data_IF_897068751303
#
_entry.id   IF_897068751303
#
_cell.length_a   1.000
_cell.length_b   1.000
_cell.length_c   1.000
_cell.angle_alpha   90.00
_cell.angle_beta   90.00
_cell.angle_gamma   90.00
#
_symmetry.space_group_name_H-M   'P 1'
#
loop_
_entity.id
_entity.type
_entity.pdbx_description
1 polymer ?
#
# COMPACT_ATOMS: atom_id res chain seq x y z
N UNK A 1 -67.42 38.22 -38.78
CA UNK A 1 -68.07 37.67 -37.39
C UNK A 1 -67.32 36.20 -37.07
N UNK A 2 -67.33 36.73 -35.12
CA UNK A 2 -67.24 35.36 -34.67
C UNK A 2 -67.88 34.37 -34.57
N UNK A 3 -67.49 33.12 -34.12
CA UNK A 3 -66.64 32.68 -32.95
C UNK A 3 -66.18 31.06 -32.80
N UNK A 4 -64.59 31.04 -32.52
CA UNK A 4 -64.15 29.71 -32.15
C UNK A 4 -65.45 28.53 -31.33
N UNK A 5 -65.11 27.59 -31.24
CA UNK A 5 -64.27 26.63 -29.89
C UNK A 5 -63.64 25.16 -30.52
N UNK A 6 -62.69 24.99 -30.12
CA UNK A 6 -61.98 23.60 -30.68
C UNK A 6 -62.06 23.14 -29.19
N UNK A 7 -62.23 21.90 -29.27
CA UNK A 7 -61.72 20.94 -28.35
C UNK A 7 -60.90 20.91 -27.39
N UNK A 8 -61.20 19.96 -26.42
CA UNK A 8 -60.39 18.87 -25.83
C UNK A 8 -60.39 18.09 -24.72
N UNK A 9 -60.86 16.52 -24.42
CA UNK A 9 -60.26 15.66 -23.47
C UNK A 9 -60.67 15.64 -22.08
N UNK A 10 -61.82 14.51 -22.11
CA UNK A 10 -61.75 13.64 -20.86
C UNK A 10 -62.30 12.28 -21.07
N UNK A 11 -61.27 11.35 -21.27
CA UNK A 11 -61.28 9.99 -21.39
C UNK A 11 -61.86 9.11 -20.54
N UNK A 12 -62.19 7.85 -20.72
CA UNK A 12 -62.85 7.02 -19.68
C UNK A 12 -62.09 6.47 -18.79
N UNK A 13 -62.81 6.26 -17.54
CA UNK A 13 -62.57 5.92 -15.83
C UNK A 13 -62.96 4.17 -16.09
N UNK A 14 -62.03 3.48 -15.42
CA UNK A 14 -62.51 1.91 -14.77
C UNK A 14 -62.39 0.56 -16.08
N UNK A 15 -61.81 -0.33 -14.66
CA UNK A 15 -61.99 -1.75 -15.44
C UNK A 15 -61.02 -2.28 -16.23
N UNK A 16 -59.77 -2.22 -15.73
CA UNK A 16 -58.55 -3.32 -16.60
C UNK A 16 -58.09 -4.50 -15.33
N UNK A 17 -58.77 -5.77 -16.09
CA UNK A 17 -59.03 -7.19 -14.98
C UNK A 17 -57.40 -7.22 -15.02
N UNK A 18 -56.90 -8.05 -13.76
CA UNK A 18 -55.69 -8.83 -13.85
C UNK A 18 -55.42 -10.00 -14.45
N UNK A 19 -54.86 -9.80 -15.46
CA UNK A 19 -54.03 -11.02 -16.15
C UNK A 19 -52.36 -11.02 -15.67
N UNK A 20 -52.71 -12.40 -14.70
CA UNK A 20 -51.05 -12.69 -13.95
C UNK A 20 -49.74 -13.40 -14.97
N UNK A 21 -49.14 -12.17 -15.64
CA UNK A 21 -48.20 -12.36 -16.24
C UNK A 21 -47.13 -13.25 -14.86
N UNK A 22 -47.15 -14.46 -14.81
CA UNK A 22 -45.98 -14.90 -13.93
C UNK A 22 -44.61 -14.50 -14.05
N UNK A 23 -43.95 -13.33 -13.58
CA UNK A 23 -42.99 -13.04 -13.70
C UNK A 23 -42.00 -14.27 -12.45
N UNK A 24 -41.53 -14.99 -13.19
CA UNK A 24 -40.32 -15.35 -12.52
C UNK A 24 -39.22 -15.08 -11.91
N UNK A 25 -39.79 -14.80 -10.48
CA UNK A 25 -38.83 -13.92 -9.61
C UNK A 25 -37.60 -15.09 -9.49
N UNK A 26 -36.61 -14.37 -10.13
CA UNK A 26 -35.10 -15.21 -9.76
C UNK A 26 -34.97 -14.51 -8.20
N UNK A 27 -35.69 -15.37 -7.42
CA UNK A 27 -35.35 -15.03 -5.81
C UNK A 27 -33.69 -14.99 -5.60
N UNK A 28 -33.37 -13.72 -5.82
CA UNK A 28 -31.99 -13.80 -5.24
C UNK A 28 -32.25 -14.39 -3.95
N UNK A 29 -30.81 -15.20 -3.54
CA UNK A 29 -30.78 -15.76 -2.06
C UNK A 29 -30.59 -15.04 -1.49
N UNK A 30 -32.07 -13.97 -0.61
CA UNK A 30 -31.91 -13.12 0.17
C UNK A 30 -31.89 -13.70 1.56
N UNK A 31 -31.28 -14.89 1.88
CA UNK A 31 -31.54 -15.11 3.10
C UNK A 31 -30.65 -16.55 3.54
N UNK A 32 -29.59 -16.50 3.05
CA UNK A 32 -28.52 -16.92 3.77
C UNK A 32 -27.68 -16.28 5.53
N UNK A 33 -28.76 -17.00 6.01
CA UNK A 33 -28.37 -17.11 7.89
C UNK A 33 -26.75 -17.39 7.57
N UNK A 34 -25.88 -16.29 7.14
CA UNK A 34 -24.69 -16.82 7.40
C UNK A 34 -24.34 -17.55 8.84
N UNK A 35 -24.39 -19.03 9.36
CA UNK A 35 -24.55 -19.31 10.20
C UNK A 35 -22.88 -19.41 10.98
N UNK A 36 -22.80 -18.66 12.01
CA UNK A 36 -20.98 -18.28 11.94
C UNK A 36 -20.80 -19.78 12.50
N UNK A 37 -20.46 -20.57 11.78
CA UNK A 37 -19.73 -21.57 12.68
C UNK A 37 -17.75 -21.99 12.72
N UNK A 38 -17.88 -21.46 14.11
CA UNK A 38 -16.61 -21.17 14.43
C UNK A 38 -15.55 -22.68 13.92
N UNK A 39 -14.22 -22.72 13.13
CA UNK A 39 -13.88 -23.69 13.38
C UNK A 39 -12.73 -23.78 14.28
N UNK A 40 -12.96 -24.95 15.40
CA UNK A 40 -12.04 -25.38 15.96
C UNK A 40 -10.58 -25.11 15.97
N UNK A 41 -10.39 -25.71 14.61
CA UNK A 41 -8.73 -25.70 14.14
C UNK A 41 -8.41 -24.38 13.97
N UNK A 42 -9.57 -23.82 13.88
CA UNK A 42 -7.96 -21.87 14.01
C UNK A 42 -8.02 -21.74 14.99
N UNK A 43 -6.37 -21.46 15.64
CA UNK A 43 -5.55 -21.16 16.28
C UNK A 43 -5.96 -18.96 16.73
N UNK A 44 -6.19 -18.90 17.42
CA UNK A 44 -5.90 -17.62 18.35
C UNK A 44 -5.30 -16.81 18.71
N UNK A 45 -3.98 -17.75 18.90
CA UNK A 45 -2.81 -17.15 19.20
C UNK A 45 -1.43 -18.39 18.63
N UNK A 46 -0.71 -17.82 17.64
CA UNK A 46 0.52 -18.20 17.33
C UNK A 46 1.59 -17.85 18.19
N UNK A 47 2.63 -18.65 18.76
CA UNK A 47 3.24 -18.56 19.99
C UNK A 47 4.67 -17.64 18.69
N UNK A 48 4.83 -17.92 17.48
CA UNK A 48 5.99 -16.96 16.56
C UNK A 48 5.75 -15.75 15.93
N UNK A 49 4.52 -15.64 16.72
CA UNK A 49 3.72 -13.91 16.05
C UNK A 49 3.77 -13.70 14.42
N UNK A 50 3.93 -12.72 14.06
CA UNK A 50 3.83 -12.35 12.60
C UNK A 50 5.18 -12.56 12.21
N UNK A 51 5.43 -13.51 10.74
CA UNK A 51 6.46 -13.46 10.13
C UNK A 51 6.92 -12.28 9.47
N UNK A 52 8.64 -11.37 9.63
CA UNK A 52 9.24 -10.87 9.02
C UNK A 52 8.87 -10.88 7.29
N UNK A 53 9.18 -12.09 6.82
CA UNK A 53 9.46 -12.51 5.62
C UNK A 53 8.30 -13.92 5.31
N UNK A 54 7.44 -13.26 4.66
CA UNK A 54 6.40 -14.25 3.78
C UNK A 54 6.25 -14.41 2.38
N UNK A 55 6.87 -15.98 2.21
CA UNK A 55 6.77 -16.50 1.05
C UNK A 55 5.14 -16.86 0.17
N UNK A 56 5.06 -16.22 -1.16
CA UNK A 56 3.67 -16.34 -1.54
C UNK A 56 3.97 -17.68 -2.93
N UNK A 57 3.80 -18.75 -2.29
CA UNK A 57 3.76 -19.57 -4.16
C UNK A 57 5.54 -19.56 -4.26
N UNK A 58 5.76 -19.02 -5.80
CA UNK A 58 7.08 -19.10 -5.88
C UNK A 58 7.53 -17.70 -5.24
N UNK A 59 7.19 -17.28 -5.11
CA UNK A 59 7.65 -15.42 -4.65
C UNK A 59 8.03 -15.37 -3.55
N UNK A 60 9.58 -15.64 -3.15
CA UNK A 60 10.19 -14.55 -1.60
C UNK A 60 10.69 -13.43 -1.71
N UNK A 61 10.19 -12.73 -0.75
CA UNK A 61 11.09 -11.56 -0.68
C UNK A 61 12.26 -11.10 -0.58
N UNK A 62 13.11 -10.68 -1.20
CA UNK A 62 14.33 -10.37 -1.07
C UNK A 62 15.42 -9.71 -0.36
N UNK A 63 15.92 -9.91 0.75
CA UNK A 63 17.04 -8.48 1.03
C UNK A 63 18.00 -8.22 1.50
N UNK A 64 18.61 -7.31 0.54
CA UNK A 64 20.03 -7.11 0.46
C UNK A 64 20.58 -7.22 1.63
N UNK A 65 22.20 -7.82 1.77
CA UNK A 65 22.99 -8.03 3.33
C UNK A 65 22.86 -7.22 4.52
N UNK A 66 22.74 -6.10 3.71
CA UNK A 66 23.24 -4.57 4.15
C UNK A 66 21.63 -3.80 4.44
N UNK A 67 20.81 -4.08 3.81
CA UNK A 67 19.79 -3.62 4.41
C UNK A 67 19.21 -3.48 5.49
N UNK A 68 18.85 -3.05 6.18
CA UNK A 68 18.21 -2.91 7.71
C UNK A 68 16.85 -2.90 7.33
N UNK A 69 16.07 -4.14 7.95
CA UNK A 69 14.33 -4.69 7.79
C UNK A 69 14.37 -4.62 9.98
N UNK A 70 13.54 -3.72 10.58
CA UNK A 70 13.11 -3.43 11.42
C UNK A 70 12.09 -5.13 11.76
N UNK A 71 12.18 -5.41 12.60
CA UNK A 71 11.55 -6.80 13.26
C UNK A 71 10.27 -6.82 13.04
N UNK A 72 9.34 -6.09 13.20
CA UNK A 72 7.67 -5.16 12.89
C UNK A 72 7.26 -5.11 11.80
N UNK A 73 8.24 -5.08 10.51
CA UNK A 73 7.85 -5.60 8.83
C UNK A 73 7.36 -6.72 8.89
N UNK A 74 6.39 -6.48 7.44
CA UNK A 74 5.82 -7.49 7.06
C UNK A 74 6.19 -6.86 5.65
N UNK A 75 6.91 -8.46 4.98
CA UNK A 75 7.38 -8.05 3.78
C UNK A 75 6.33 -9.70 3.04
N UNK A 76 5.90 -9.14 2.02
CA UNK A 76 4.86 -10.59 1.59
C UNK A 76 4.98 -10.44 0.50
N UNK A 77 5.25 -11.50 -0.64
CA UNK A 77 5.47 -11.96 -1.84
C UNK A 77 6.76 -11.16 -2.79
N UNK A 78 6.01 -10.89 -3.88
CA UNK A 78 7.31 -10.27 -4.76
C UNK A 78 8.02 -9.06 -4.14
N UNK A 79 8.83 -8.43 -3.23
CA UNK A 79 9.63 -7.76 -2.73
C UNK A 79 11.00 -7.75 -2.53
N UNK A 80 11.65 -7.05 -3.21
CA UNK A 80 12.99 -7.18 -3.39
C UNK A 80 13.49 -5.57 -2.37
N UNK A 81 14.32 -5.81 -1.05
CA UNK A 81 14.60 -4.60 -0.79
C UNK A 81 16.58 -4.59 -1.55
N UNK A 82 16.73 -3.59 -2.34
CA UNK A 82 18.32 -3.46 -2.09
C UNK A 82 19.07 -3.02 -1.29
N UNK A 83 20.44 -3.02 -1.68
CA UNK A 83 21.41 -2.65 -0.85
C UNK A 83 21.17 -1.10 -0.57
N UNK A 84 21.80 -1.13 0.62
CA UNK A 84 21.74 0.19 1.83
C UNK A 84 20.29 0.74 1.99
N UNK A 85 19.36 0.08 1.56
CA UNK A 85 18.03 0.54 1.79
C UNK A 85 17.75 -0.30 3.40
N UNK A 86 16.75 0.57 3.65
CA UNK A 86 16.33 0.89 5.17
C UNK A 86 14.45 0.38 4.97
N UNK A 87 13.87 -0.26 6.11
CA UNK A 87 12.43 -0.04 6.14
C UNK A 87 12.34 -0.27 7.29
N UNK A 88 11.68 0.28 7.98
CA UNK A 88 11.42 0.77 10.04
C UNK A 88 9.93 0.66 10.09
N UNK A 89 10.16 0.09 11.40
CA UNK A 89 8.64 -0.20 12.53
C UNK A 89 7.95 0.00 11.89
N UNK A 90 6.98 -1.40 11.61
CA UNK A 90 5.29 -1.46 11.76
C UNK A 90 4.94 -0.94 9.96
N UNK A 91 6.28 -1.02 8.97
CA UNK A 91 5.76 -1.01 7.71
C UNK A 91 5.03 -2.00 7.22
N UNK A 92 4.36 -2.24 6.04
CA UNK A 92 3.67 -3.34 5.22
C UNK A 92 3.87 -3.12 4.19
N UNK A 93 5.02 -4.15 3.43
CA UNK A 93 5.47 -4.20 2.02
C UNK A 93 4.40 -5.23 1.35
N UNK A 94 3.49 -5.22 0.71
CA UNK A 94 2.57 -6.54 0.06
C UNK A 94 2.25 -6.39 -1.32
N UNK A 95 3.79 -7.23 -1.99
CA UNK A 95 4.22 -7.63 -3.44
C UNK A 95 3.36 -8.75 -3.76
N UNK A 96 1.98 -8.83 -3.34
CA UNK A 96 1.39 -10.34 -3.38
C UNK A 96 0.63 -10.05 -5.15
N UNK A 97 0.24 -8.88 -5.67
CA UNK A 97 -0.48 -9.00 -7.16
C UNK A 97 0.86 -8.32 -8.21
N UNK A 98 1.50 -7.36 -7.80
CA UNK A 98 2.90 -7.20 -8.33
C UNK A 98 4.40 -6.84 -7.79
N UNK A 99 5.01 -6.64 -8.49
CA UNK A 99 6.54 -6.38 -7.70
C UNK A 99 6.74 -5.54 -7.09
N UNK A 100 7.28 -5.46 -6.54
CA UNK A 100 7.67 -4.00 -5.77
C UNK A 100 9.06 -4.18 -4.94
N UNK A 101 9.82 -3.00 -5.31
CA UNK A 101 11.18 -2.49 -5.67
C UNK A 101 11.77 -1.61 -4.42
N UNK A 102 12.45 -1.60 -3.55
CA UNK A 102 13.39 -0.75 -2.86
C UNK A 102 14.57 -0.50 -3.49
N UNK A 103 14.51 0.83 -4.04
CA UNK A 103 15.91 1.28 -4.79
C UNK A 103 17.35 1.46 -3.32
N UNK A 104 18.49 1.27 -4.15
CA UNK A 104 20.00 1.61 -3.77
C UNK A 104 19.75 3.00 -2.35
N UNK A 105 20.17 2.88 -1.03
CA UNK A 105 19.95 4.03 -0.26
C UNK A 105 18.93 4.37 0.04
N UNK A 106 17.42 3.77 -0.25
CA UNK A 106 16.09 4.16 0.24
C UNK A 106 15.20 3.88 1.21
N UNK A 107 14.59 4.77 1.67
CA UNK A 107 14.48 4.38 3.59
C UNK A 107 12.76 4.33 2.84
N UNK A 108 12.12 3.81 3.75
CA UNK A 108 10.98 3.59 4.08
C UNK A 108 10.13 3.43 5.27
N UNK A 109 10.32 4.78 5.60
CA UNK A 109 9.83 4.93 7.54
C UNK A 109 8.97 4.27 8.10
N UNK A 110 8.52 4.29 9.52
CA UNK A 110 7.29 3.86 10.24
C UNK A 110 5.99 3.73 9.95
N UNK A 111 5.63 2.57 9.84
CA UNK A 111 4.01 2.37 9.61
C UNK A 111 4.19 2.66 8.19
N UNK A 112 4.75 2.73 7.21
CA UNK A 112 4.27 2.76 5.69
C UNK A 112 3.50 1.94 5.12
N UNK A 113 2.19 1.49 4.19
CA UNK A 113 1.54 0.78 3.64
C UNK A 113 2.28 0.56 2.15
N UNK A 114 2.75 -0.30 1.73
CA UNK A 114 3.13 -0.61 0.28
C UNK A 114 2.65 -1.38 -0.72
N UNK A 115 1.53 -1.01 -1.07
CA UNK A 115 0.72 -2.71 -1.96
C UNK A 115 0.57 -1.95 -3.03
N UNK A 116 0.89 -2.98 -4.18
CA UNK A 116 0.78 -3.21 -5.57
C UNK A 116 -0.39 -3.57 -6.20
N UNK A 117 -1.18 -3.19 -6.99
CA UNK A 117 -2.64 -3.36 -7.69
C UNK A 117 -2.32 -4.00 -8.68
N UNK A 118 -3.42 -5.02 -9.11
CA UNK A 118 -3.02 -6.24 -10.10
C UNK A 118 -3.01 -5.29 -11.59
N UNK A 119 -3.74 -4.40 -11.58
CA UNK A 119 -3.67 -3.63 -12.71
C UNK A 119 -4.14 -2.24 -12.81
N UNK A 120 -2.74 -1.06 -13.46
CA UNK A 120 -3.39 0.19 -12.99
C UNK A 120 -4.49 0.88 -14.06
N UNK A 121 -5.63 1.32 -13.74
CA UNK A 121 -6.78 1.99 -14.77
C UNK A 121 -6.32 2.73 -15.56
N UNK A 122 -5.02 3.60 -15.72
CA UNK A 122 -4.25 4.05 -16.51
C UNK A 122 -3.94 3.08 -17.49
N UNK A 123 -3.41 1.73 -17.82
CA UNK A 123 -2.80 1.27 -18.15
C UNK A 123 -1.28 1.34 -18.01
N UNK A 124 -0.76 2.33 -17.24
CA UNK A 124 0.77 2.16 -17.05
C UNK A 124 1.23 0.74 -15.93
N UNK A 125 2.18 0.28 -15.86
CA UNK A 125 2.85 -0.34 -14.57
C UNK A 125 2.40 -0.86 -13.71
N UNK A 126 1.17 -1.47 -13.17
CA UNK A 126 1.02 -1.86 -11.83
C UNK A 126 2.06 -2.27 -10.73
N UNK A 127 3.57 -2.16 -10.94
CA UNK A 127 4.48 -2.39 -9.91
C UNK A 127 4.64 -1.22 -9.09
N UNK A 128 5.32 -1.41 -7.71
CA UNK A 128 5.83 0.30 -7.39
C UNK A 128 7.40 0.00 -7.28
N UNK A 129 7.85 0.70 -7.75
CA UNK A 129 9.74 1.02 -8.05
C UNK A 129 9.67 2.20 -7.31
N UNK A 130 10.30 2.04 -6.11
CA UNK A 130 11.19 3.39 -5.13
C UNK A 130 12.64 3.38 -5.53
N UNK A 131 12.98 4.11 -6.30
CA UNK A 131 14.57 4.26 -6.75
C UNK A 131 15.78 4.45 -5.95
N UNK A 132 16.86 5.18 -6.23
CA UNK A 132 17.92 5.21 -5.63
C UNK A 132 17.86 6.90 -4.72
N UNK A 133 17.93 6.51 -3.61
CA UNK A 133 17.87 7.91 -2.63
C UNK A 133 16.58 8.02 -2.21
N UNK A 134 15.64 7.82 -2.33
CA UNK A 134 14.22 7.86 -2.15
C UNK A 134 13.98 8.16 -0.75
N UNK A 135 13.63 8.85 0.06
CA UNK A 135 13.36 9.00 1.01
C UNK A 135 11.41 9.40 1.73
N UNK A 136 11.11 7.92 2.16
CA UNK A 136 9.71 7.57 1.86
C UNK A 136 9.43 8.21 3.39
N UNK A 137 8.42 9.07 3.84
CA UNK A 137 8.13 9.68 5.43
C UNK A 137 7.07 8.96 5.91
N UNK A 138 7.14 8.79 7.25
CA UNK A 138 6.12 7.83 8.53
C UNK A 138 4.84 8.15 7.67
N UNK A 139 4.01 6.93 8.06
CA UNK A 139 2.51 6.74 7.51
C UNK A 139 2.43 6.96 6.14
N UNK A 140 3.28 6.74 5.06
CA UNK A 140 2.91 7.05 3.90
C UNK A 140 2.20 5.40 3.11
N UNK A 141 1.39 5.75 2.68
CA UNK A 141 0.37 4.47 1.46
C UNK A 141 1.00 5.30 -0.08
N UNK A 142 1.79 3.60 -0.45
CA UNK A 142 2.30 3.79 -1.66
C UNK A 142 1.29 2.75 -2.35
N UNK A 143 0.64 3.04 -3.56
CA UNK A 143 0.24 1.95 -4.47
C UNK A 143 0.72 2.16 -6.04
N UNK A 144 1.03 0.91 -6.42
CA UNK A 144 1.40 0.85 -7.87
C UNK A 144 1.94 2.31 -8.39
N UNK A 145 3.29 2.86 -7.33
CA UNK A 145 3.59 4.34 -7.90
C UNK A 145 5.01 3.85 -8.52
N UNK A 146 5.81 5.03 -9.21
CA UNK A 146 7.28 4.58 -9.92
C UNK A 146 7.80 6.36 -9.17
N UNK A 147 8.77 5.77 -7.96
CA UNK A 147 8.98 7.19 -7.49
C UNK A 147 10.87 7.20 -8.15
N UNK A 148 11.12 8.20 -8.91
CA UNK A 148 12.70 8.44 -9.71
C UNK A 148 13.76 8.56 -8.68
N UNK A 149 15.07 8.47 -8.93
CA UNK A 149 15.90 9.06 -7.67
C UNK A 149 15.99 10.13 -7.67
N UNK A 150 16.37 10.40 -6.07
CA UNK A 150 16.26 11.52 -5.30
C UNK A 150 15.44 12.41 -5.20
N UNK A 151 14.18 11.62 -5.00
CA UNK A 151 12.60 11.86 -4.48
C UNK A 151 12.68 12.09 -2.92
N UNK A 152 11.47 12.93 -2.24
CA UNK A 152 11.49 12.56 -0.96
C UNK A 152 9.84 13.13 -0.56
N UNK A 153 8.84 12.10 -0.45
CA UNK A 153 7.84 11.78 0.23
C UNK A 153 7.67 12.18 1.36
N UNK A 154 6.73 13.49 1.76
CA UNK A 154 6.60 13.92 2.81
C UNK A 154 5.94 12.55 3.79
N UNK A 155 5.63 12.75 5.18
CA UNK A 155 5.10 11.84 5.72
C UNK A 155 3.73 11.94 5.79
N UNK A 156 2.60 11.04 5.85
CA UNK A 156 1.19 11.01 5.96
C UNK A 156 1.01 11.36 4.30
N UNK A 157 1.64 10.77 3.61
CA UNK A 157 1.58 11.02 1.91
C UNK A 157 1.08 9.79 1.30
N UNK A 158 0.05 9.86 0.22
CA UNK A 158 -1.01 8.98 -0.17
C UNK A 158 -0.39 9.00 -1.97
N UNK A 159 0.28 8.04 -2.42
CA UNK A 159 0.18 7.58 -4.14
C UNK A 159 -0.83 6.58 -4.57
N UNK A 160 -1.20 6.78 -5.29
CA UNK A 160 -2.16 6.23 -6.02
C UNK A 160 -1.63 5.52 -7.31
N UNK A 161 -2.36 4.93 -7.97
CA UNK A 161 -1.78 3.96 -9.08
C UNK A 161 -1.29 4.91 -10.20
N UNK A 162 -0.27 4.25 -10.88
CA UNK A 162 0.38 4.64 -12.08
C UNK A 162 0.48 6.62 -11.65
N UNK A 163 0.85 6.85 -10.58
CA UNK A 163 1.75 8.00 -10.07
C UNK A 163 2.61 7.89 -10.37
N UNK A 164 3.66 9.12 -11.18
CA UNK A 164 5.15 9.04 -11.36
C UNK A 164 5.64 10.56 -10.75
N UNK A 165 6.42 9.91 -9.66
CA UNK A 165 6.80 11.03 -9.24
C UNK A 165 8.77 11.26 -9.84
N UNK A 166 9.05 12.48 -10.49
CA UNK A 166 10.51 12.35 -11.36
C UNK A 166 11.29 12.64 -10.12
N UNK A 167 12.43 12.96 -10.91
CA UNK A 167 13.86 13.03 -10.37
C UNK A 167 13.94 14.59 -9.38
N UNK A 168 14.19 14.66 -7.85
CA UNK A 168 14.69 15.96 -7.60
C UNK A 168 13.03 16.14 -7.27
N UNK A 169 12.19 15.62 -7.14
CA UNK A 169 10.78 16.23 -6.56
C UNK A 169 10.44 15.53 -5.12
N UNK A 170 10.00 16.71 -4.79
CA UNK A 170 9.16 16.63 -3.03
C UNK A 170 7.76 17.14 -2.91
N UNK A 171 7.45 16.10 -2.26
CA UNK A 171 6.20 15.95 -1.92
C UNK A 171 5.96 16.16 -0.01
N UNK A 172 5.08 17.55 0.01
CA UNK A 172 4.67 17.58 1.28
C UNK A 172 3.98 16.86 2.30
N UNK A 173 4.35 17.17 3.48
CA UNK A 173 3.45 15.86 3.95
C UNK A 173 1.91 16.48 3.74
N UNK A 174 1.39 15.18 4.44
CA UNK A 174 -0.32 15.07 4.12
C UNK A 174 -0.71 15.13 2.46
N UNK A 175 0.29 15.00 1.25
CA UNK A 175 -0.44 15.42 0.24
C UNK A 175 -1.00 13.95 -0.41
N UNK A 176 -1.71 14.14 -1.62
CA UNK A 176 -2.71 13.03 -1.87
C UNK A 176 -2.19 13.19 -3.15
N UNK A 177 -1.39 11.97 -3.86
CA UNK A 177 -1.57 11.81 -5.39
C UNK A 177 -2.19 11.62 -6.21
N UNK A 178 -3.44 11.36 -7.43
CA UNK A 178 -4.10 11.14 -7.63
C UNK A 178 -4.01 9.95 -8.81
N UNK A 179 -4.43 9.07 -9.05
CA UNK A 179 -4.41 7.85 -9.83
C UNK A 179 -3.80 8.61 -11.57
N UNK A 180 -2.58 8.25 -11.65
CA UNK A 180 -1.77 8.35 -13.22
C UNK A 180 -1.03 10.09 -13.14
N UNK A 181 -0.95 10.63 -12.24
CA UNK A 181 -0.72 11.92 -11.92
C UNK A 181 1.05 11.56 -12.05
N UNK A 182 1.49 12.26 -13.07
CA UNK A 182 3.03 12.71 -13.15
C UNK A 182 3.39 14.22 -12.41
N UNK A 183 4.31 13.83 -11.08
CA UNK A 183 5.55 15.28 -10.73
C UNK A 183 6.18 15.47 -11.39
N UNK A 184 6.20 16.96 -11.69
CA UNK A 184 7.72 17.21 -12.64
C UNK A 184 8.81 17.04 -12.16
N UNK A 185 10.66 17.13 -12.70
CA UNK A 185 11.30 17.45 -11.95
C UNK A 185 11.89 18.53 -11.52
N UNK A 186 12.73 18.40 -10.01
CA UNK A 186 12.76 19.67 -9.39
C UNK A 186 11.62 20.73 -8.48
N UNK A 187 10.08 20.00 -8.59
CA UNK A 187 9.20 20.69 -8.36
C UNK A 187 8.52 19.98 -6.78
N UNK A 188 8.23 21.16 -5.93
CA UNK A 188 7.80 20.74 -4.77
C UNK A 188 5.94 20.42 -5.28
N UNK A 189 4.93 19.97 -4.58
CA UNK A 189 3.80 19.23 -4.64
C UNK A 189 3.61 19.61 -3.15
N UNK A 190 2.19 20.01 -3.21
CA UNK A 190 1.54 20.06 -1.69
C UNK A 190 0.23 19.84 -2.16
N UNK A 191 -0.49 19.29 -0.80
CA UNK A 191 -2.19 19.28 -0.64
C UNK A 191 -2.63 17.88 -1.14
N UNK A 192 -4.39 18.24 -1.04
CA UNK A 192 -5.58 16.74 -1.32
C UNK A 192 -6.24 17.28 -1.97
N UNK A 193 -6.68 16.79 -3.41
CA UNK A 193 -5.32 16.51 -4.36
C UNK A 193 -4.21 17.37 -4.05
N UNK A 194 -3.11 16.93 -4.47
CA UNK A 194 -1.62 17.21 -4.74
C UNK A 194 -1.46 18.12 -6.03
N UNK A 195 -0.82 19.43 -5.53
CA UNK A 195 -0.80 20.41 -6.78
C UNK A 195 0.66 20.77 -6.77
N UNK A 196 0.89 21.50 -7.60
CA UNK A 196 2.22 22.32 -7.66
C UNK A 196 1.96 23.40 -6.46
N UNK A 197 3.51 23.71 -6.04
CA UNK A 197 3.49 24.96 -5.44
C UNK A 197 4.42 25.68 -5.90
N UNK A 198 5.86 24.82 -5.75
CA UNK A 198 6.57 26.02 -5.96
C UNK A 198 7.69 24.85 -6.96
N UNK A 199 9.59 25.38 -7.76
CA UNK A 199 10.29 25.01 -8.30
C UNK A 199 11.12 24.64 -6.49
N UNK A 200 12.00 23.84 -7.07
CA UNK A 200 13.01 23.37 -5.72
C UNK A 200 14.02 24.59 -6.02
N UNK A 201 14.80 24.71 -4.97
CA UNK A 201 16.11 25.52 -4.85
C UNK A 201 17.06 24.49 -4.97
N UNK A 202 18.12 24.71 -5.78
CA UNK A 202 19.72 23.94 -5.95
C UNK A 202 19.99 23.47 -4.81
N UNK A 203 19.98 24.43 -3.60
CA UNK A 203 20.35 23.98 -1.84
C UNK A 203 19.30 22.89 -1.62
N UNK A 204 18.07 22.53 -1.75
CA UNK A 204 16.89 21.54 -1.31
C UNK A 204 17.37 20.26 -2.45
N UNK A 205 17.94 20.98 -3.72
CA UNK A 205 17.80 19.29 -4.18
C UNK A 205 19.39 18.91 -3.87
N UNK A 206 20.15 19.56 -3.44
CA UNK A 206 21.49 19.03 -3.07
C UNK A 206 21.15 18.41 -1.25
N UNK A 207 20.38 18.64 -0.60
CA UNK A 207 20.46 18.00 0.82
C UNK A 207 19.28 16.73 0.57
N UNK A 208 18.65 16.61 -0.54
CA UNK A 208 17.95 15.34 -0.78
C UNK A 208 18.97 14.18 -0.10
N UNK A 209 20.11 14.16 -1.18
CA UNK A 209 20.70 12.73 -0.65
C UNK A 209 21.73 12.59 0.38
N UNK A 210 21.97 13.39 0.32
CA UNK A 210 22.66 13.92 2.20
C UNK A 210 21.75 13.07 3.35
N UNK A 211 20.42 13.69 3.09
CA UNK A 211 18.82 12.98 4.10
C UNK A 211 19.13 11.45 4.11
N UNK A 212 18.68 11.15 2.34
CA UNK A 212 18.98 9.86 2.94
C UNK A 212 20.10 9.54 3.44
N UNK A 213 21.83 9.58 2.95
CA UNK A 213 22.85 8.78 3.30
C UNK A 213 22.51 9.19 5.03
N UNK A 214 22.04 10.22 5.53
CA UNK A 214 21.85 10.60 7.04
C UNK A 214 21.28 9.41 7.86
N UNK A 215 20.16 9.60 7.40
CA UNK A 215 19.38 7.84 7.25
C UNK A 215 20.10 6.74 6.93
N UNK A 216 20.56 6.33 6.01
CA UNK A 216 21.17 5.35 5.63
C UNK A 216 21.88 4.59 7.42
N UNK A 217 23.22 5.81 8.11
CA UNK A 217 23.71 5.56 8.89
C UNK A 217 23.36 5.47 10.22
N UNK A 218 21.92 6.10 10.49
CA UNK A 218 21.26 5.68 11.68
C UNK A 218 20.44 4.03 11.22
N UNK A 219 20.73 3.43 10.33
CA UNK A 219 19.76 2.50 9.64
C UNK A 219 20.92 1.15 10.11
N UNK A 220 21.96 1.90 9.86
CA UNK A 220 23.35 0.91 10.08
C UNK A 220 23.57 0.53 11.48
N UNK A 221 23.61 1.72 12.31
CA UNK A 221 23.05 2.15 14.11
C UNK A 221 21.98 0.89 14.57
N UNK A 222 21.26 1.05 13.94
CA UNK A 222 20.05 -0.12 14.56
C UNK A 222 21.10 -1.59 13.84
N UNK A 223 21.30 -1.71 12.84
CA UNK A 223 21.29 -2.82 12.30
C UNK A 223 22.37 -3.85 13.05
N UNK A 224 23.45 -2.89 13.63
CA UNK A 224 24.32 -3.51 14.95
C UNK A 224 23.77 -4.12 15.94
N UNK A 225 22.62 -3.54 16.32
CA UNK A 225 22.06 -4.06 17.53
C UNK A 225 21.39 -5.27 17.31
N UNK A 226 21.29 -5.41 16.13
CA UNK A 226 20.63 -7.10 15.51
C UNK A 226 21.48 -8.28 15.61
N UNK A 227 21.55 -8.87 16.23
CA UNK A 227 22.57 -10.27 15.75
C UNK A 227 21.55 -11.05 14.71
N UNK A 228 22.43 -11.90 13.82
CA UNK A 228 21.73 -12.61 12.54
C UNK A 228 20.25 -13.54 13.11
N UNK A 229 20.54 -14.26 14.62
CA UNK A 229 19.95 -15.31 15.10
C UNK A 229 19.40 -14.69 16.29
N UNK A 230 17.76 -14.75 17.17
CA UNK A 230 17.04 -14.39 17.58
C UNK A 230 17.56 -15.92 18.65
N UNK A 231 17.47 -15.37 20.46
CA UNK A 231 17.55 -16.33 21.21
C UNK A 231 15.96 -16.29 21.71
N UNK A 232 15.05 -16.62 20.79
CA UNK A 232 13.42 -16.76 21.27
C UNK A 232 13.31 -18.61 21.27
N UNK A 233 13.88 -19.21 20.07
CA UNK A 233 13.87 -20.40 20.31
C UNK A 233 14.31 -21.42 21.72
N UNK A 234 15.12 -20.55 22.45
CA UNK A 234 15.50 -20.94 24.06
C UNK A 234 14.19 -20.79 24.80
N UNK A 235 13.48 -19.55 24.68
CA UNK A 235 11.86 -19.33 25.23
C UNK A 235 10.66 -20.75 24.98
N UNK A 236 10.88 -20.51 23.80
CA UNK A 236 10.05 -21.97 22.90
C UNK A 236 10.45 -23.02 23.45
N UNK A 237 11.54 -23.62 23.86
CA UNK A 237 11.96 -24.78 24.40
C UNK A 237 11.65 -24.91 25.62
N UNK A 238 11.93 -23.82 26.26
CA UNK A 238 11.32 -24.15 27.85
C UNK A 238 10.22 -23.93 28.40
N UNK A 239 9.05 -23.01 27.19
CA UNK A 239 7.71 -23.27 27.33
C UNK A 239 7.15 -24.74 26.73
N UNK A 240 8.23 -25.34 25.97
CA UNK A 240 7.75 -26.85 25.68
C UNK A 240 7.46 -27.40 26.88
N UNK A 241 8.87 -27.62 27.68
CA UNK A 241 8.99 -28.49 28.93
C UNK A 241 7.76 -28.31 29.70
N UNK A 242 7.80 -27.01 30.19
CA UNK A 242 6.71 -26.69 31.32
C UNK A 242 5.74 -27.19 30.62
N UNK A 243 5.30 -27.48 29.39
CA UNK A 243 4.03 -28.08 29.17
C UNK A 243 3.89 -29.52 29.07
N UNK A 244 5.55 -30.45 29.53
CA UNK A 244 5.64 -31.61 29.34
C UNK A 244 5.57 -32.71 28.39
N UNK A 245 6.00 -31.28 27.08
CA UNK A 245 6.32 -31.92 25.77
C UNK A 245 8.03 -32.25 25.47
N UNK A 246 7.95 -33.50 25.37
CA UNK A 246 9.75 -33.79 25.33
C UNK A 246 10.25 -33.03 23.78
N UNK A 247 11.02 -32.87 23.80
CA UNK A 247 11.49 -31.98 22.52
C UNK A 247 12.64 -32.91 22.17
#
# INVERSE_FOLDING_TARGET
MASLLRFSRKALSSALSSQSHSLLSRGYATDAAKSITQLPDRVKWDYRGQRRIIPLGQWVPKIAVDAYVAPNVVLAGQVAVLDGSSVWSGSVLRGDLNKITIGFCSNVQERCVIHAAWSSPTGLPAETSIERFVTVGAYSLLRSCTIEPECVVGQHSILMEGSLMETHSILEAGSVVPPGRRIPTGELWAGNPARFVRTLTHEETLEIPKLAVAINDLSKSHFFEFLPYSTVYLEVEKFKKSLGISI
#
